data_IF_740871147699
#
_entry.id   IF_740871147699
#
_cell.length_a   1.000
_cell.length_b   1.000
_cell.length_c   1.000
_cell.angle_alpha   90.00
_cell.angle_beta   90.00
_cell.angle_gamma   90.00
#
_symmetry.space_group_name_H-M   'P 1'
#
loop_
_entity.id
_entity.type
_entity.pdbx_description
1 polymer ?
#
# COMPACT_ATOMS: atom_id res chain seq x y z
N UNK A 1 4.24 6.97 -11.98
CA UNK A 1 4.76 7.41 -13.28
C UNK A 1 5.18 8.92 -13.23
N UNK A 2 5.70 9.65 -14.06
CA UNK A 2 6.38 10.94 -13.99
C UNK A 2 5.75 12.10 -13.36
N UNK A 3 4.32 11.86 -13.76
CA UNK A 3 3.41 13.06 -13.54
C UNK A 3 3.26 13.35 -11.62
N UNK A 4 3.42 11.72 -11.11
CA UNK A 4 3.26 11.95 -9.98
C UNK A 4 4.68 11.74 -9.13
N UNK A 5 5.63 11.74 -9.68
CA UNK A 5 6.72 12.30 -9.42
C UNK A 5 7.43 13.67 -9.25
N UNK A 6 6.63 14.69 -9.97
CA UNK A 6 6.69 16.00 -10.59
C UNK A 6 5.40 16.67 -9.14
N UNK A 7 4.65 15.66 -9.02
CA UNK A 7 3.90 15.93 -7.97
C UNK A 7 4.36 16.15 -6.47
N UNK A 8 5.33 14.59 -6.16
CA UNK A 8 5.78 14.64 -5.10
C UNK A 8 6.86 15.47 -4.95
N UNK A 9 7.40 15.99 -5.52
CA UNK A 9 8.30 16.96 -5.63
C UNK A 9 8.41 18.61 -5.44
N UNK A 10 6.91 19.08 -6.28
CA UNK A 10 6.29 19.87 -5.97
C UNK A 10 5.88 20.43 -4.14
N UNK A 11 5.40 19.07 -3.70
CA UNK A 11 5.06 18.87 -2.60
C UNK A 11 6.45 19.02 -1.42
N UNK A 12 6.95 18.26 -1.43
CA UNK A 12 8.02 18.46 -1.07
C UNK A 12 8.88 19.56 -1.13
N UNK A 13 8.91 20.51 -2.38
CA UNK A 13 9.41 22.13 -2.46
C UNK A 13 8.58 22.61 -0.99
N UNK A 14 7.33 22.59 -1.36
CA UNK A 14 6.37 22.95 -0.84
C UNK A 14 6.34 22.67 1.31
N UNK A 15 7.55 22.02 1.39
CA UNK A 15 7.83 21.57 2.89
C UNK A 15 6.49 20.40 3.41
N UNK A 16 5.61 19.87 2.26
CA UNK A 16 4.66 19.08 2.89
C UNK A 16 4.94 17.43 2.61
N UNK A 17 5.23 16.94 3.73
CA UNK A 17 6.19 15.45 3.41
C UNK A 17 4.71 14.22 3.14
N UNK A 18 5.68 13.53 1.86
CA UNK A 18 5.07 12.11 1.50
C UNK A 18 5.39 10.90 1.92
N UNK A 19 4.32 10.49 2.76
CA UNK A 19 4.47 8.86 3.02
C UNK A 19 3.75 8.05 1.91
N UNK A 20 4.77 7.39 1.13
CA UNK A 20 3.73 5.95 0.84
C UNK A 20 3.33 4.77 1.72
N UNK A 21 2.36 3.98 1.21
CA UNK A 21 1.84 2.95 1.91
C UNK A 21 1.31 1.80 0.90
N UNK A 22 1.89 1.07 0.61
CA UNK A 22 1.84 -0.10 -0.62
C UNK A 22 1.61 -1.23 -0.86
N UNK A 23 1.04 -2.14 -1.21
CA UNK A 23 0.96 -3.50 -0.89
C UNK A 23 2.56 -4.23 -2.06
N UNK A 24 2.44 -3.53 -2.72
CA UNK A 24 3.98 -3.52 -3.34
C UNK A 24 5.34 -3.99 -2.81
N UNK A 25 6.14 -4.86 -3.26
CA UNK A 25 6.94 -5.56 -2.13
C UNK A 25 7.97 -4.30 -2.48
N UNK A 26 9.12 -5.05 -0.92
CA UNK A 26 10.33 -4.06 -0.85
C UNK A 26 11.08 -3.70 -1.70
N UNK A 27 11.34 -5.01 -2.65
CA UNK A 27 12.19 -5.14 -3.64
C UNK A 27 12.11 -3.60 -4.66
N UNK A 28 10.82 -3.60 -4.98
CA UNK A 28 10.25 -2.84 -5.84
C UNK A 28 9.76 -1.03 -5.36
N UNK A 29 9.73 -1.60 -4.03
CA UNK A 29 10.16 -0.31 -3.63
C UNK A 29 11.27 0.63 -2.99
N UNK A 30 12.13 -0.45 -3.30
CA UNK A 30 13.96 0.56 -2.87
C UNK A 30 14.16 1.49 -3.67
N UNK A 31 14.07 1.31 -4.95
CA UNK A 31 14.65 2.18 -5.80
C UNK A 31 13.92 3.46 -5.82
N UNK A 32 12.51 3.37 -5.39
CA UNK A 32 11.84 5.01 -5.16
C UNK A 32 12.15 5.52 -3.83
N UNK A 33 12.21 4.45 -3.06
CA UNK A 33 12.87 5.36 -1.51
C UNK A 33 14.19 6.08 -1.30
N UNK A 34 14.93 5.15 -2.42
CA UNK A 34 16.15 6.09 -2.96
C UNK A 34 16.01 7.30 -3.74
N UNK A 35 15.59 7.38 -4.93
CA UNK A 35 14.97 8.54 -5.91
C UNK A 35 14.06 9.35 -5.83
N UNK A 36 12.90 9.18 -4.85
CA UNK A 36 11.42 10.19 -4.94
C UNK A 36 11.63 10.95 -3.70
N UNK A 37 10.94 12.02 -3.69
CA UNK A 37 11.53 12.95 -2.48
C UNK A 37 10.10 12.30 -0.94
N UNK A 38 10.48 11.14 -1.03
CA UNK A 38 9.68 10.60 -0.30
C UNK A 38 10.06 10.40 1.55
N UNK A 39 9.47 10.95 2.28
CA UNK A 39 9.91 10.87 3.63
C UNK A 39 10.24 9.05 3.96
N UNK A 40 8.98 8.09 3.48
CA UNK A 40 9.25 7.00 3.99
C UNK A 40 8.54 6.58 2.76
N UNK A 41 8.33 4.81 2.43
CA UNK A 41 7.80 3.82 1.89
C UNK A 41 7.16 3.00 2.69
N UNK A 42 5.94 2.85 3.32
CA UNK A 42 5.47 0.99 4.02
C UNK A 42 4.76 0.38 2.94
N UNK A 43 5.87 -0.47 2.47
CA UNK A 43 5.74 -1.96 1.89
C UNK A 43 5.07 -3.24 2.43
N UNK A 44 4.57 -4.19 1.35
CA UNK A 44 3.96 -4.97 1.76
C UNK A 44 3.03 -4.55 2.90
N UNK A 45 1.70 -4.26 2.73
CA UNK A 45 0.42 -3.82 3.49
C UNK A 45 0.83 -3.67 4.46
N UNK A 46 2.28 -3.18 5.31
CA UNK A 46 2.26 -2.37 6.30
C UNK A 46 3.42 -2.81 7.14
N UNK A 47 4.14 -3.94 6.51
CA UNK A 47 5.32 -4.57 6.92
C UNK A 47 6.79 -4.56 7.34
N UNK A 48 6.86 -3.50 6.06
CA UNK A 48 8.37 -3.31 5.82
C UNK A 48 8.61 -1.84 5.28
N UNK A 49 9.25 -1.00 5.86
CA UNK A 49 9.40 0.73 5.93
C UNK A 49 10.65 0.87 5.44
N UNK A 50 11.23 1.61 4.65
CA UNK A 50 12.00 1.99 3.65
C UNK A 50 11.94 3.47 3.67
N UNK A 51 13.56 4.32 4.21
CA UNK A 51 13.27 5.90 4.59
C UNK A 51 14.54 5.79 4.77
N UNK A 52 14.67 6.97 4.37
CA UNK A 52 16.67 8.21 4.65
C UNK A 52 16.49 8.54 6.21
N UNK A 53 17.79 8.48 6.57
CA UNK A 53 18.37 8.33 7.83
C UNK A 53 19.53 8.61 7.51
N UNK A 54 20.07 9.80 8.20
CA UNK A 54 21.69 10.30 7.89
C UNK A 54 21.97 10.34 6.59
N UNK A 55 22.12 10.27 5.60
CA UNK A 55 21.81 10.22 3.98
C UNK A 55 21.59 8.78 3.91
N UNK A 56 21.45 8.02 4.29
CA UNK A 56 21.61 6.26 3.97
C UNK A 56 20.02 5.74 4.14
N UNK A 57 20.05 4.89 3.60
CA UNK A 57 18.79 4.24 2.77
C UNK A 57 18.42 3.12 4.15
N UNK A 58 17.41 3.54 4.81
CA UNK A 58 17.32 2.34 5.92
C UNK A 58 16.20 1.59 5.62
N UNK A 59 15.80 0.39 6.09
CA UNK A 59 15.04 -1.22 6.20
C UNK A 59 14.77 -1.62 7.08
N UNK A 60 13.19 -1.13 7.58
CA UNK A 60 12.92 -1.63 9.09
C UNK A 60 11.94 -2.71 8.50
N UNK A 61 11.53 -3.82 9.50
CA UNK A 61 10.57 -4.65 9.73
C UNK A 61 9.74 -4.50 11.02
N UNK A 62 8.24 -4.55 10.82
CA UNK A 62 7.44 -4.74 11.80
C UNK A 62 7.39 -6.53 12.44
N UNK A 63 8.08 -7.45 11.48
CA UNK A 63 8.35 -8.42 12.69
C UNK A 63 9.70 -8.44 12.76
N UNK A 64 10.06 -8.83 13.79
CA UNK A 64 11.44 -9.63 13.70
C UNK A 64 12.11 -10.69 13.18
N UNK A 65 13.40 -10.80 12.67
CA UNK A 65 13.90 -11.66 11.81
C UNK A 65 13.43 -13.24 12.39
N UNK A 66 13.06 -14.02 13.63
CA UNK A 66 13.00 -14.91 13.54
C UNK A 66 11.27 -15.28 13.51
N UNK A 67 10.21 -14.37 13.78
CA UNK A 67 8.93 -14.34 13.02
C UNK A 67 9.34 -14.67 11.40
N UNK A 68 9.66 -13.64 11.23
CA UNK A 68 9.79 -13.80 9.09
C UNK A 68 10.69 -15.08 8.70
N UNK A 69 10.99 -15.56 9.24
CA UNK A 69 12.04 -17.00 8.76
C UNK A 69 11.03 -17.87 9.16
N UNK A 70 10.21 -17.92 10.63
CA UNK A 70 9.14 -18.95 10.68
C UNK A 70 8.08 -18.56 9.41
N UNK A 71 7.29 -17.34 8.95
CA UNK A 71 6.74 -17.15 8.24
C UNK A 71 6.72 -17.35 6.91
N UNK A 72 8.68 -17.40 6.70
CA UNK A 72 8.70 -17.49 5.02
C UNK A 72 8.69 -19.23 4.41
N UNK A 73 8.59 -20.13 5.41
CA UNK A 73 8.18 -21.07 4.99
C UNK A 73 6.38 -21.23 5.11
N UNK A 74 5.65 -20.94 6.06
CA UNK A 74 4.35 -20.77 5.56
C UNK A 74 3.97 -20.38 4.67
N UNK A 75 4.57 -18.96 4.11
CA UNK A 75 3.88 -18.13 2.97
C UNK A 75 4.54 -19.06 1.75
N UNK A 76 5.29 -20.02 1.58
CA UNK A 76 5.80 -21.16 0.69
C UNK A 76 4.50 -22.01 0.36
N UNK A 77 4.11 -22.28 1.48
CA UNK A 77 3.56 -23.50 2.04
C UNK A 77 1.90 -23.55 1.39
N UNK A 78 1.49 -22.20 1.94
CA UNK A 78 0.18 -21.13 1.15
C UNK A 78 0.46 -21.02 -0.62
N UNK A 79 1.46 -20.47 -0.64
CA UNK A 79 1.45 -20.32 -1.85
C UNK A 79 1.20 -21.41 -3.05
N UNK A 80 2.24 -22.52 -2.84
CA UNK A 80 1.82 -23.77 -3.24
C UNK A 80 0.59 -24.20 -3.63
N UNK A 81 -0.13 -24.33 -2.29
CA UNK A 81 -1.47 -24.62 -2.19
C UNK A 81 -2.65 -23.65 -2.96
N UNK A 82 -2.24 -22.63 -2.96
CA UNK A 82 -2.97 -21.76 -3.49
C UNK A 82 -2.23 -22.22 -5.44
N UNK A 83 -1.47 -22.91 -6.13
CA UNK A 83 -1.59 -23.02 -7.45
C UNK A 83 -1.61 -24.19 -7.38
N UNK A 84 -1.76 -25.15 -6.66
CA UNK A 84 -2.33 -26.84 -6.37
C UNK A 84 -3.75 -26.53 -6.84
N UNK A 85 -4.36 -25.70 -5.82
CA UNK A 85 -5.73 -25.57 -6.22
C UNK A 85 -6.93 -25.18 -7.41
N UNK A 86 -5.88 -24.12 -7.60
CA UNK A 86 -6.13 -23.34 -8.99
C UNK A 86 -5.15 -23.28 -10.26
N UNK A 87 -5.06 -23.95 -10.59
CA UNK A 87 -4.25 -24.02 -11.98
C UNK A 87 -3.68 -23.23 -12.98
N UNK A 88 -4.79 -22.28 -13.47
CA UNK A 88 -4.70 -20.84 -13.53
C UNK A 88 -4.41 -19.55 -12.75
N UNK A 89 -4.20 -19.64 -11.41
CA UNK A 89 -3.77 -18.46 -10.65
C UNK A 89 -2.10 -18.97 -11.16
N UNK A 90 -1.38 -17.46 -10.77
CA UNK A 90 0.29 -17.13 -10.48
C UNK A 90 0.43 -16.29 -9.70
N UNK A 91 1.89 -16.72 -9.45
CA UNK A 91 2.19 -15.87 -8.67
C UNK A 91 2.14 -14.17 -8.77
N UNK A 92 2.47 -13.31 -8.72
CA UNK A 92 2.85 -11.27 -9.15
C UNK A 92 4.19 -11.87 -9.77
N UNK A 93 4.11 -11.03 -10.85
CA UNK A 93 5.51 -10.94 -11.46
C UNK A 93 6.90 -9.96 -10.27
N UNK A 94 6.60 -9.43 -9.52
CA UNK A 94 7.13 -8.60 -8.49
C UNK A 94 7.42 -9.99 -7.15
N UNK A 95 6.79 -11.37 -7.42
CA UNK A 95 7.60 -11.91 -5.94
C UNK A 95 8.53 -12.41 -5.54
N UNK A 96 10.09 -11.70 -6.61
CA UNK A 96 10.85 -12.54 -5.86
C UNK A 96 11.56 -10.90 -4.91
N UNK A 97 11.26 -9.81 -5.00
CA UNK A 97 11.04 -9.03 -4.52
C UNK A 97 10.17 -8.73 -2.62
N UNK A 98 9.31 -9.98 -2.70
CA UNK A 98 8.82 -10.22 -1.69
C UNK A 98 9.00 -10.75 -0.23
N UNK A 99 9.09 -9.96 0.69
CA UNK A 99 9.98 -10.91 2.15
C UNK A 99 8.55 -10.93 3.37
N UNK A 100 7.63 -10.44 2.65
CA UNK A 100 6.63 -11.03 4.37
C UNK A 100 5.18 -11.29 3.98
N UNK A 101 5.43 -10.97 2.66
CA UNK A 101 4.13 -11.34 2.07
C UNK A 101 4.06 -12.16 0.55
N UNK A 102 2.93 -12.88 0.33
CA UNK A 102 2.99 -13.08 -0.97
C UNK A 102 1.61 -12.66 -1.87
N UNK A 103 1.61 -12.47 -2.99
CA UNK A 103 0.62 -11.68 -4.12
C UNK A 103 0.70 -12.75 -5.44
N UNK A 104 -0.81 -13.24 -5.49
CA UNK A 104 -1.52 -13.93 -6.62
C UNK A 104 -1.83 -12.57 -7.78
N UNK A 105 -1.54 -13.06 -8.81
CA UNK A 105 -1.70 -11.59 -9.88
C UNK A 105 -3.05 -12.58 -10.19
N UNK A 106 -4.29 -11.40 -10.27
CA UNK A 106 -5.52 -11.34 -10.76
C UNK A 106 -6.28 -10.48 -11.97
N UNK A 107 -5.10 -9.52 -12.30
CA UNK A 107 -5.25 -8.32 -13.42
C UNK A 107 -4.40 -7.70 -13.77
N UNK A 108 -3.53 -7.85 -13.47
CA UNK A 108 -1.76 -7.40 -14.12
C UNK A 108 -1.56 -7.89 -15.53
N UNK A 109 -1.16 -9.31 -15.51
CA UNK A 109 -1.01 -10.24 -16.76
C UNK A 109 -1.54 -11.17 -17.12
N UNK A 110 -2.45 -11.97 -15.30
CA UNK A 110 -3.59 -12.84 -15.47
C UNK A 110 -4.82 -12.49 -15.49
N UNK A 111 -6.08 -12.97 -15.55
CA UNK A 111 -7.14 -12.27 -15.40
C UNK A 111 -8.00 -13.96 -14.22
N UNK A 112 -8.07 -13.61 -13.17
CA UNK A 112 -9.08 -14.37 -12.56
C UNK A 112 -10.32 -13.92 -12.50
N UNK A 113 -11.35 -14.74 -12.77
CA UNK A 113 -13.20 -14.69 -12.57
C UNK A 113 -13.19 -14.14 -11.04
N UNK A 114 -13.81 -13.43 -10.52
CA UNK A 114 -14.22 -13.05 -9.05
C UNK A 114 -14.44 -14.63 -8.33
N UNK A 115 -15.33 -15.74 -8.99
CA UNK A 115 -15.46 -16.69 -7.79
C UNK A 115 -13.79 -17.35 -7.44
N UNK A 116 -12.74 -17.19 -8.49
CA UNK A 116 -11.58 -17.58 -8.44
C UNK A 116 -10.38 -16.69 -7.57
N UNK A 117 -10.96 -15.76 -7.42
CA UNK A 117 -10.43 -14.62 -6.98
C UNK A 117 -10.65 -14.43 -4.69
N UNK A 118 -12.14 -15.12 -4.83
CA UNK A 118 -12.87 -15.07 -3.44
C UNK A 118 -11.93 -16.79 -3.14
N UNK A 119 -12.10 -17.85 -4.07
CA UNK A 119 -11.28 -19.06 -3.60
C UNK A 119 -9.77 -18.78 -3.29
N UNK A 120 -8.69 -17.84 -4.01
CA UNK A 120 -7.56 -17.81 -3.38
C UNK A 120 -7.73 -16.87 -1.93
N UNK A 121 -8.55 -16.08 -1.71
CA UNK A 121 -8.98 -15.68 -0.42
C UNK A 121 -8.89 -16.71 0.55
N UNK A 122 -9.89 -17.59 0.02
CA UNK A 122 -10.56 -18.59 1.26
C UNK A 122 -9.34 -19.32 1.62
N UNK A 123 -8.28 -19.81 0.49
CA UNK A 123 -7.33 -20.55 0.78
C UNK A 123 -6.13 -19.65 1.80
N UNK A 124 -5.96 -19.03 1.54
CA UNK A 124 -4.90 -17.98 1.84
C UNK A 124 -5.55 -17.71 3.51
N UNK A 125 -7.32 -17.37 3.69
CA UNK A 125 -7.04 -17.48 5.06
C UNK A 125 -7.64 -18.45 6.10
N UNK A 126 -7.76 -20.06 5.33
CA UNK A 126 -7.73 -21.28 5.50
C UNK A 126 -6.12 -22.05 6.11
N UNK A 127 -5.09 -20.83 5.56
CA UNK A 127 -3.54 -20.92 6.25
C UNK A 127 -3.70 -20.19 7.72
N UNK A 128 -4.32 -19.65 7.68
CA UNK A 128 -4.11 -18.18 8.91
C UNK A 128 -4.00 -16.88 8.61
N UNK A 129 -4.13 -16.63 7.08
CA UNK A 129 -3.16 -15.37 6.74
C UNK A 129 -4.01 -14.73 6.98
N UNK A 130 -3.85 -13.37 6.92
CA UNK A 130 -4.75 -11.65 6.46
C UNK A 130 -4.50 -12.09 4.98
N UNK A 131 -5.41 -11.70 4.42
CA UNK A 131 -5.75 -11.66 2.96
C UNK A 131 -6.35 -10.55 2.75
N UNK A 132 -6.18 -9.83 1.42
CA UNK A 132 -6.48 -8.45 0.89
C UNK A 132 -6.52 -8.42 -0.68
N UNK A 133 -7.75 -7.91 -1.55
CA UNK A 133 -7.73 -7.99 -2.75
C UNK A 133 -7.70 -6.11 -3.07
N UNK A 134 -6.19 -6.08 -4.13
CA UNK A 134 -5.95 -4.70 -4.39
C UNK A 134 -6.54 -4.51 -6.25
N UNK A 135 -6.46 -3.40 -6.41
CA UNK A 135 -6.57 -3.40 -7.92
C UNK A 135 -5.62 -4.53 -9.17
N UNK A 136 -4.98 -5.03 -8.80
CA UNK A 136 -3.94 -5.93 -9.45
C UNK A 136 -3.88 -7.10 -9.02
N UNK A 137 -3.75 -7.51 -7.53
CA UNK A 137 -3.06 -8.71 -6.99
C UNK A 137 -3.72 -8.81 -5.32
N UNK A 138 -4.00 -10.00 -5.29
CA UNK A 138 -4.61 -10.51 -3.89
C UNK A 138 -3.51 -10.98 -2.93
N UNK A 139 -3.19 -10.17 -2.30
CA UNK A 139 -2.25 -10.31 -1.06
C UNK A 139 -2.70 -11.06 -0.04
N UNK A 140 -1.09 -12.16 0.52
CA UNK A 140 -1.99 -12.68 1.69
C UNK A 140 -0.60 -12.39 2.59
N UNK A 141 -0.44 -12.55 3.77
CA UNK A 141 0.49 -12.99 5.11
C UNK A 141 0.10 -12.93 6.38
N UNK A 142 1.26 -13.17 7.44
CA UNK A 142 1.29 -13.86 8.49
C UNK A 142 1.22 -12.58 9.63
N UNK A 143 0.54 -12.24 10.24
CA UNK A 143 0.68 -11.18 11.61
C UNK A 143 -0.79 -10.50 10.93
N UNK A 144 -0.48 -9.27 12.24
CA UNK A 144 -2.13 -8.44 12.54
C UNK A 144 -1.27 -6.80 11.74
N UNK A 145 -0.69 -6.65 11.14
CA UNK A 145 -0.02 -5.91 10.78
C UNK A 145 -1.05 -5.54 8.84
N UNK A 146 -1.18 -4.62 8.59
CA UNK A 146 -2.27 -3.53 7.84
C UNK A 146 -1.51 -1.75 7.30
N UNK A 147 -1.77 -1.35 6.73
CA UNK A 147 -1.63 0.21 5.91
C UNK A 147 -1.89 0.84 7.30
N UNK A 148 -2.88 0.27 8.08
CA UNK A 148 -3.11 1.54 8.73
C UNK A 148 -1.93 1.68 9.99
N UNK A 149 -1.79 0.43 10.27
CA UNK A 149 -0.78 0.03 11.65
C UNK A 149 0.68 -0.03 10.89
N UNK A 150 0.74 0.07 9.62
CA UNK A 150 2.30 0.53 8.72
C UNK A 150 2.27 2.16 9.20
N UNK A 151 1.01 3.09 8.98
CA UNK A 151 0.83 4.16 8.49
C UNK A 151 1.46 4.78 10.25
N UNK A 152 0.60 4.45 11.29
CA UNK A 152 0.63 4.93 12.50
C UNK A 152 2.22 4.15 13.38
N UNK A 153 2.79 3.32 12.39
CA UNK A 153 4.30 2.41 12.92
C UNK A 153 5.35 3.98 12.04
N UNK A 154 5.26 4.13 11.29
CA UNK A 154 5.96 4.99 10.42
C UNK A 154 6.24 6.38 10.71
N UNK A 155 4.91 7.06 11.31
CA UNK A 155 4.62 8.31 11.64
C UNK A 155 5.67 8.61 13.32
N UNK A 156 4.96 6.98 14.08
CA UNK A 156 5.73 7.23 15.64
C UNK A 156 7.24 7.51 15.33
N UNK A 157 8.00 6.46 14.17
CA UNK A 157 9.28 6.54 14.08
C UNK A 157 9.99 7.68 13.72
N UNK A 158 9.22 7.97 13.17
CA UNK A 158 9.88 9.36 12.08
C UNK A 158 9.70 10.98 12.44
N UNK A 159 8.29 10.85 12.96
CA UNK A 159 8.19 12.33 14.07
C UNK A 159 7.96 12.03 15.54
N UNK A 160 8.12 10.80 16.15
CA UNK A 160 7.96 11.03 17.39
C UNK A 160 6.16 11.36 18.00
N UNK A 161 5.54 11.30 17.16
CA UNK A 161 4.01 11.58 17.06
C UNK A 161 3.36 10.58 16.97
N UNK A 162 2.25 10.32 17.80
CA UNK A 162 0.75 9.42 17.43
C UNK A 162 0.00 9.95 15.90
N UNK A 163 -0.05 9.03 14.98
CA UNK A 163 -1.07 9.40 14.15
C UNK A 163 -2.31 9.62 14.27
N UNK A 164 -3.28 8.80 15.19
CA UNK A 164 -4.57 8.54 15.02
C UNK A 164 -5.06 10.17 16.34
N UNK A 165 -3.83 10.93 16.78
CA UNK A 165 -3.98 12.47 17.47
C UNK A 165 -4.01 13.46 16.16
N UNK A 166 -3.38 13.38 15.14
CA UNK A 166 -3.26 14.13 14.59
C UNK A 166 -3.65 13.94 12.85
N UNK A 167 -5.03 13.23 13.02
CA UNK A 167 -5.83 12.47 11.92
C UNK A 167 -6.24 13.73 10.65
N UNK A 168 -6.30 14.92 11.74
CA UNK A 168 -6.97 16.18 10.66
C UNK A 168 -6.05 17.08 10.15
N UNK A 169 -4.64 16.86 10.77
CA UNK A 169 -3.91 17.43 9.58
C UNK A 169 -2.72 16.20 8.21
N UNK A 170 -3.26 15.32 8.12
CA UNK A 170 -2.93 13.98 7.28
C UNK A 170 -3.98 14.24 6.46
N UNK A 171 -3.93 14.13 5.12
CA UNK A 171 -4.43 13.95 4.16
C UNK A 171 -4.51 12.31 3.27
N UNK A 172 -4.93 11.51 3.53
CA UNK A 172 -4.82 10.27 2.38
C UNK A 172 -5.53 9.95 0.93
N UNK A 173 -4.52 9.49 0.23
CA UNK A 173 -4.48 9.46 -1.11
C UNK A 173 -4.85 7.70 -1.28
N UNK A 174 -5.99 6.69 -1.85
CA UNK A 174 -6.15 5.67 -2.53
C UNK A 174 -6.22 5.55 -3.76
N UNK A 175 -6.50 4.08 -4.09
CA UNK A 175 -7.15 3.74 -5.43
C UNK A 175 -7.86 2.79 -5.77
N UNK A 176 -7.91 1.75 -4.66
CA UNK A 176 -8.32 0.65 -4.61
C UNK A 176 -9.03 0.59 -3.36
N UNK A 177 -10.15 -0.85 -3.78
CA UNK A 177 -10.54 -1.33 -2.87
C UNK A 177 -9.66 -1.82 -0.77
N UNK A 178 -8.62 -1.86 -1.17
CA UNK A 178 -7.81 -2.26 -0.12
C UNK A 178 -7.32 -1.04 0.61
N UNK A 179 -8.00 0.11 0.43
CA UNK A 179 -7.71 1.23 0.76
C UNK A 179 -9.16 1.71 1.49
N UNK A 180 -10.23 1.24 1.71
CA UNK A 180 -11.43 1.49 2.51
C UNK A 180 -10.68 1.48 4.29
N UNK A 181 -10.08 0.54 4.67
CA UNK A 181 -9.36 1.32 6.06
C UNK A 181 -8.89 2.59 6.58
N UNK A 182 -7.96 3.08 5.46
CA UNK A 182 -7.36 4.15 5.74
C UNK A 182 -8.34 5.17 5.19
N UNK A 183 -9.52 5.24 4.30
CA UNK A 183 -10.54 5.92 3.99
C UNK A 183 -11.87 6.19 5.24
N UNK A 184 -12.12 5.36 6.04
CA UNK A 184 -12.84 5.58 7.17
C UNK A 184 -12.11 6.23 8.25
N UNK A 185 -10.71 5.55 8.52
CA UNK A 185 -9.86 6.41 9.16
C UNK A 185 -9.28 7.84 9.39
N UNK A 186 -8.96 8.47 8.13
CA UNK A 186 -8.89 9.89 7.79
C UNK A 186 -10.12 10.77 7.61
N UNK A 187 -9.63 11.60 8.43
CA UNK A 187 -10.98 12.78 8.38
C UNK A 187 -10.70 13.20 6.72
N UNK A 188 -9.78 13.77 6.66
CA UNK A 188 -9.62 14.04 4.96
C UNK A 188 -9.02 12.79 3.96
N UNK A 189 -9.98 11.81 3.38
CA UNK A 189 -9.51 10.85 2.42
C UNK A 189 -10.22 11.31 0.94
N UNK A 190 -9.20 10.98 0.14
CA UNK A 190 -9.21 11.29 -1.31
C UNK A 190 -8.97 9.93 -2.21
N UNK A 191 -10.10 9.53 -3.00
CA UNK A 191 -9.42 8.91 -4.00
C UNK A 191 -9.66 9.35 -5.52
N UNK A 192 -8.43 8.55 -6.07
CA UNK A 192 -8.31 8.77 -7.37
C UNK A 192 -8.96 7.88 -8.24
N UNK A 193 -9.71 8.90 -9.57
CA UNK A 193 -10.36 8.56 -9.93
C UNK A 193 -10.72 7.34 -10.73
N UNK A 194 -9.50 6.44 -11.49
CA UNK A 194 -9.56 4.86 -10.73
C UNK A 194 -10.20 3.90 -9.97
N UNK A 195 -10.15 4.68 -8.33
CA UNK A 195 -10.54 4.09 -7.75
C UNK A 195 -12.52 3.74 -8.14
N UNK A 196 -13.09 4.76 -8.72
CA UNK A 196 -14.81 4.26 -9.65
C UNK A 196 -14.77 3.17 -10.54
N UNK A 197 -13.87 2.20 -10.54
CA UNK A 197 -14.14 1.02 -11.41
C UNK A 197 -14.01 0.00 -10.78
N UNK A 198 -14.59 -0.03 -9.08
CA UNK A 198 -14.24 -0.76 -7.65
C UNK A 198 -15.76 -0.05 -6.99
N UNK A 199 -16.47 1.07 -7.61
CA UNK A 199 -17.90 1.34 -7.04
C UNK A 199 -18.54 0.61 -6.40
N UNK A 200 -19.02 -0.97 -7.09
CA UNK A 200 -19.94 -1.70 -6.30
C UNK A 200 -19.33 -2.68 -5.58
N UNK A 201 -17.94 -2.42 -5.14
CA UNK A 201 -17.22 -2.68 -3.83
C UNK A 201 -16.44 -2.16 -2.81
N UNK A 202 -17.16 -0.72 -2.69
CA UNK A 202 -16.79 0.00 -2.11
C UNK A 202 -18.03 0.42 -1.02
N UNK A 203 -17.70 -0.10 0.25
CA UNK A 203 -18.43 0.01 1.62
C UNK A 203 -18.19 1.20 2.04
N UNK A 204 -16.71 1.50 1.59
CA UNK A 204 -16.17 2.92 2.67
C UNK A 204 -15.79 3.94 1.59
N UNK A 205 -16.25 4.97 1.10
CA UNK A 205 -15.65 6.04 0.23
C UNK A 205 -14.58 6.92 0.85
N UNK A 206 -14.18 7.97 0.35
CA UNK A 206 -13.00 8.90 0.42
C UNK A 206 -14.49 9.92 0.44
N UNK A 207 -13.62 11.36 1.24
CA UNK A 207 -14.55 12.51 0.96
C UNK A 207 -14.51 13.00 -0.21
N UNK A 208 -13.46 12.57 -0.63
CA UNK A 208 -13.43 13.13 -2.44
C UNK A 208 -12.92 12.32 -3.60
N UNK A 209 -13.70 12.78 -4.59
CA UNK A 209 -12.65 11.73 -5.83
C UNK A 209 -12.14 12.71 -6.56
N UNK A 210 -10.69 12.25 -7.27
CA UNK A 210 -10.30 13.38 -8.16
C UNK A 210 -11.28 13.52 -9.58
N UNK A 211 -11.35 14.19 -10.74
CA UNK A 211 -10.79 13.93 -11.77
C UNK A 211 -10.14 13.47 -13.07
N UNK A 212 -9.09 13.57 -12.38
CA UNK A 212 -7.52 12.16 -12.80
C UNK A 212 -7.49 11.17 -12.61
N UNK A 213 -7.39 10.09 -12.85
CA UNK A 213 -6.45 8.49 -12.43
C UNK A 213 -4.91 8.76 -12.32
N UNK A 214 -4.57 8.02 -11.74
CA UNK A 214 -3.07 8.08 -10.81
C UNK A 214 -2.54 9.21 -10.25
N UNK A 215 -1.54 8.91 -11.31
CA UNK A 215 -0.32 9.97 -11.32
C UNK A 215 -1.17 11.42 -11.13
N UNK A 216 -2.35 11.73 -12.09
CA UNK A 216 -2.72 12.98 -12.61
C UNK A 216 -3.60 13.13 -11.60
N UNK A 217 -4.40 12.23 -10.92
CA UNK A 217 -5.32 12.30 -9.52
C UNK A 217 -4.60 12.91 -8.26
N UNK A 218 -3.42 12.47 -8.30
CA UNK A 218 -2.36 12.62 -6.96
C UNK A 218 -2.00 14.28 -7.32
N UNK A 219 -1.43 14.15 -8.34
CA UNK A 219 -1.17 15.76 -8.68
C UNK A 219 -2.51 16.84 -8.31
N UNK A 220 -3.79 16.68 -9.08
CA UNK A 220 -4.86 17.58 -8.36
C UNK A 220 -5.02 17.49 -6.83
N UNK A 221 -4.24 16.59 -6.29
CA UNK A 221 -4.35 16.61 -4.67
C UNK A 221 -3.26 17.75 -4.36
N UNK A 222 -2.21 17.18 -4.85
CA UNK A 222 -1.37 18.05 -4.69
C UNK A 222 -1.06 19.65 -5.10
N UNK A 223 -1.26 19.67 -5.68
CA UNK A 223 -1.95 21.43 -6.27
C UNK A 223 -3.20 22.20 -5.31
N UNK A 224 -3.85 21.03 -4.68
CA UNK A 224 -5.12 21.61 -3.74
C UNK A 224 -4.38 22.01 -2.08
N UNK A 225 -3.35 21.44 -2.00
CA UNK A 225 -2.65 21.22 -0.66
C UNK A 225 -1.69 22.42 -0.92
N UNK A 226 -0.96 22.78 -1.86
CA UNK A 226 0.41 24.06 -1.60
C UNK A 226 -0.72 25.35 -2.01
N UNK A 227 -1.97 25.46 -2.60
CA UNK A 227 -2.62 26.42 -2.86
C UNK A 227 -3.45 26.37 -1.63
N UNK A 228 -4.13 25.66 -0.61
CA UNK A 228 -3.93 25.78 0.64
C UNK A 228 -3.31 26.47 1.59
N UNK A 229 -1.75 25.63 1.36
CA UNK A 229 -0.58 25.95 2.07
C UNK A 229 -0.49 27.79 2.08
N UNK A 230 -0.62 28.47 0.64
CA UNK A 230 0.08 29.58 0.76
C UNK A 230 -1.35 30.82 0.50
N UNK A 231 -2.41 30.18 1.02
CA UNK A 231 -3.58 31.07 1.87
C UNK A 231 -3.42 31.58 3.11
N UNK A 232 -2.29 31.11 4.21
CA UNK A 232 -2.21 30.88 5.27
C UNK A 232 -0.93 31.77 5.36
#
# INVERSE_FOLDING_TARGET
GPVGLVAANCLADAGVPVIAITGRPMGWSEPFARAWPLRAIVAENGAVALFRENGALRIEYAQDAATRERNALRLHAAAAAVLRELPEARLATDSAGRITDIAIDHSEHAHLSAPNIERVVAIMQAHGMSATVSSIHINGWFGDHDKLSGARWIVRRLLGSELDAQTPFWVYVGDSTNDQLMFRHFDLSVGVANLLRFESQLHTWPCFVTNGERGAGFAEVAAALIAARLKR
#
